data_IF_577749824247
#
_entry.id   IF_577749824247
#
_cell.length_a   1.000
_cell.length_b   1.000
_cell.length_c   1.000
_cell.angle_alpha   90.00
_cell.angle_beta   90.00
_cell.angle_gamma   90.00
#
_symmetry.space_group_name_H-M   'P 1'
#
loop_
_entity.id
_entity.type
_entity.pdbx_description
1 polymer ?
#
# COMPACT_ATOMS: atom_id res chain seq x y z
N UNK A 1 3.24 -20.39 -4.88
CA UNK A 1 4.11 -19.26 -4.99
C UNK A 1 3.58 -18.56 -3.17
N UNK A 2 2.39 -18.04 -3.08
CA UNK A 2 1.72 -17.16 -1.95
C UNK A 2 0.62 -17.81 -0.71
N UNK A 3 1.50 -18.77 -0.32
CA UNK A 3 1.48 -19.22 0.98
C UNK A 3 1.93 -18.91 2.00
N UNK A 4 0.95 -18.67 2.97
CA UNK A 4 1.20 -18.34 4.25
C UNK A 4 1.98 -18.34 4.96
N UNK A 5 3.03 -18.03 5.86
CA UNK A 5 3.81 -18.54 6.36
C UNK A 5 2.78 -18.45 8.18
N UNK A 6 2.61 -17.29 8.75
CA UNK A 6 2.25 -16.75 9.77
C UNK A 6 0.71 -16.24 9.80
N UNK A 7 0.05 -16.62 10.30
CA UNK A 7 -1.49 -16.31 10.39
C UNK A 7 -1.70 -15.45 11.84
N UNK A 8 -0.48 -15.02 13.11
CA UNK A 8 -0.85 -14.94 14.20
C UNK A 8 -0.95 -13.15 13.61
N UNK A 9 -2.51 -12.92 13.71
CA UNK A 9 -2.74 -11.14 14.24
C UNK A 9 -3.01 -10.64 15.48
N UNK A 10 -1.34 -9.90 15.74
CA UNK A 10 -1.08 -8.56 16.95
C UNK A 10 -2.40 -7.27 16.07
N UNK A 11 -2.86 -7.11 17.34
CA UNK A 11 -3.61 -6.16 17.43
C UNK A 11 -3.78 -4.96 17.91
N UNK A 12 -3.72 -3.79 18.01
CA UNK A 12 -3.12 -2.80 18.69
C UNK A 12 -4.19 -0.75 18.28
N UNK A 13 -4.22 -0.24 18.80
CA UNK A 13 -4.81 0.75 18.78
C UNK A 13 -4.33 2.20 18.90
N UNK A 14 -4.37 2.78 17.95
CA UNK A 14 -3.84 4.23 17.96
C UNK A 14 -5.25 5.33 17.94
N UNK A 15 -5.53 6.13 18.93
CA UNK A 15 -6.87 6.55 19.36
C UNK A 15 -7.89 5.99 19.37
N UNK A 16 -8.47 6.31 17.99
CA UNK A 16 -10.05 5.25 17.45
C UNK A 16 -9.55 4.22 16.20
N UNK A 17 -8.34 4.28 15.88
CA UNK A 17 -8.01 3.24 14.81
C UNK A 17 -7.16 2.25 15.33
N UNK A 18 -7.55 1.08 14.44
CA UNK A 18 -7.43 -0.07 14.93
C UNK A 18 -6.56 -0.78 13.72
N UNK A 19 -5.18 -1.62 14.08
CA UNK A 19 -4.18 -1.71 13.15
C UNK A 19 -3.99 -3.09 13.63
N UNK A 20 -4.27 -4.21 12.38
CA UNK A 20 -3.63 -5.58 12.25
C UNK A 20 -2.55 -5.72 11.61
N UNK A 21 -1.50 -6.45 12.66
CA UNK A 21 -0.20 -6.68 11.75
C UNK A 21 -0.08 -7.99 11.80
N UNK A 22 0.66 -8.86 11.47
CA UNK A 22 1.65 -10.02 11.03
C UNK A 22 2.68 -10.21 10.54
N UNK A 23 3.80 -10.34 11.16
CA UNK A 23 5.05 -10.22 10.95
C UNK A 23 5.21 -11.47 10.17
N UNK A 24 6.35 -11.58 9.48
CA UNK A 24 6.48 -12.70 8.32
C UNK A 24 5.25 -13.56 7.74
N UNK A 25 4.45 -12.80 7.18
CA UNK A 25 3.24 -13.54 6.62
C UNK A 25 3.52 -14.40 5.47
N UNK A 26 4.31 -14.05 4.55
CA UNK A 26 4.66 -14.94 3.40
C UNK A 26 5.95 -16.06 4.08
N UNK A 27 5.26 -17.20 3.42
CA UNK A 27 6.52 -18.69 3.77
C UNK A 27 8.24 -18.09 2.65
N UNK A 28 7.58 -17.67 1.13
CA UNK A 28 8.59 -17.62 0.24
C UNK A 28 8.32 -15.94 -0.26
N UNK A 29 8.41 -14.82 0.62
CA UNK A 29 8.51 -13.53 0.23
C UNK A 29 9.64 -13.37 -1.01
N UNK A 30 10.73 -13.71 -0.81
CA UNK A 30 12.20 -13.34 -1.57
C UNK A 30 11.53 -13.73 -3.41
N UNK A 31 10.54 -15.59 -3.47
CA UNK A 31 10.05 -15.96 -4.44
C UNK A 31 9.19 -14.39 -4.96
N UNK A 32 8.02 -13.88 -4.43
CA UNK A 32 7.49 -13.00 -4.55
C UNK A 32 7.87 -11.49 -4.79
N UNK A 33 9.06 -11.40 -4.55
CA UNK A 33 9.74 -9.98 -5.03
C UNK A 33 10.19 -10.61 -5.97
N UNK A 34 11.30 -11.39 -6.61
CA UNK A 34 11.77 -11.60 -7.11
C UNK A 34 10.72 -11.99 -8.76
N UNK A 35 9.23 -12.29 -8.43
CA UNK A 35 8.49 -12.22 -9.65
C UNK A 35 7.83 -10.89 -9.77
N UNK A 36 7.79 -9.97 -8.90
CA UNK A 36 7.18 -8.51 -9.28
C UNK A 36 8.65 -8.11 -9.54
N UNK A 37 9.88 -7.78 -9.72
CA UNK A 37 10.85 -7.72 -9.87
C UNK A 37 11.42 -7.42 -11.14
N UNK A 38 10.76 -9.05 -11.81
CA UNK A 38 11.20 -9.42 -13.50
C UNK A 38 10.19 -9.13 -14.15
N UNK A 39 9.19 -9.20 -13.66
CA UNK A 39 7.72 -8.69 -14.63
C UNK A 39 7.80 -6.81 -15.07
N UNK A 40 7.70 -6.60 -16.39
CA UNK A 40 7.83 -5.00 -16.74
C UNK A 40 7.17 -4.25 -16.26
N UNK A 41 7.33 -3.48 -15.38
CA UNK A 41 6.30 -2.52 -15.38
C UNK A 41 5.52 -1.91 -16.00
N UNK A 42 3.91 -1.71 -15.88
CA UNK A 42 3.11 -1.25 -16.81
C UNK A 42 2.91 0.36 -16.30
N UNK A 43 3.36 1.56 -16.98
CA UNK A 43 2.86 2.67 -16.36
C UNK A 43 1.14 3.13 -16.25
N UNK A 44 1.02 3.65 -15.18
CA UNK A 44 -0.46 4.22 -14.94
C UNK A 44 -0.17 5.65 -15.66
N UNK A 45 -0.51 5.98 -16.36
CA UNK A 45 -0.97 7.25 -17.16
C UNK A 45 -1.82 8.14 -16.46
N UNK A 46 -2.49 7.48 -15.80
CA UNK A 46 -3.64 8.38 -14.65
C UNK A 46 -3.19 8.84 -13.30
N UNK A 47 -2.12 8.12 -12.71
CA UNK A 47 -1.57 8.96 -11.77
C UNK A 47 -0.30 9.63 -12.13
N UNK A 48 0.22 9.74 -13.02
CA UNK A 48 0.87 10.90 -13.62
C UNK A 48 0.75 12.32 -13.73
N UNK A 49 -1.14 12.58 -14.04
CA UNK A 49 -2.22 13.88 -14.09
C UNK A 49 -1.60 14.31 -12.63
N UNK A 50 -1.74 13.92 -11.20
CA UNK A 50 -1.42 14.19 -10.17
C UNK A 50 -0.88 14.35 -8.91
N UNK A 51 0.64 14.25 -9.40
CA UNK A 51 2.13 13.99 -9.04
C UNK A 51 2.75 15.26 -9.75
N UNK A 52 2.07 16.32 -10.39
CA UNK A 52 2.95 17.42 -12.01
C UNK A 52 3.37 18.45 -10.72
N UNK A 53 3.40 18.21 -9.14
CA UNK A 53 3.64 19.69 -8.29
C UNK A 53 5.37 19.60 -8.64
N UNK A 54 6.09 19.26 -9.56
CA UNK A 54 7.60 18.71 -9.39
C UNK A 54 8.02 17.73 -9.09
N UNK A 55 7.28 16.41 -9.05
CA UNK A 55 7.63 14.90 -8.58
C UNK A 55 7.92 13.97 -10.12
N UNK A 56 9.01 14.33 -10.20
CA UNK A 56 9.57 13.52 -11.57
C UNK A 56 9.88 11.85 -10.63
N UNK A 57 8.62 11.28 -10.17
CA UNK A 57 8.59 9.43 -9.73
C UNK A 57 7.27 9.02 -10.89
N UNK A 58 7.98 7.67 -10.58
CA UNK A 58 7.50 6.46 -11.64
C UNK A 58 6.76 5.85 -10.30
N UNK A 59 5.40 5.89 -10.49
CA UNK A 59 4.47 5.13 -9.66
C UNK A 59 4.31 3.97 -10.94
N UNK A 60 4.83 2.69 -10.68
CA UNK A 60 4.39 1.64 -11.44
C UNK A 60 3.93 0.64 -10.69
N UNK A 61 2.33 0.26 -11.59
CA UNK A 61 1.57 -0.90 -10.64
C UNK A 61 2.01 -2.20 -11.19
N UNK A 62 2.02 -3.11 -10.99
CA UNK A 62 2.31 -4.42 -11.64
C UNK A 62 0.96 -5.42 -11.45
N UNK A 63 0.04 -6.15 -12.59
CA UNK A 63 -0.94 -6.75 -12.48
C UNK A 63 -0.53 -7.98 -13.04
N UNK A 64 -0.89 -9.50 -11.98
CA UNK A 64 -0.94 -10.51 -12.21
C UNK A 64 -1.92 -10.94 -11.84
N UNK A 65 -2.35 -11.73 -13.05
CA UNK A 65 -3.86 -12.83 -12.58
C UNK A 65 -3.33 -13.85 -12.26
N UNK A 66 -3.81 -14.68 -10.83
CA UNK A 66 -3.38 -15.74 -10.84
C UNK A 66 -4.61 -16.65 -9.92
N UNK A 67 -4.75 -17.87 -9.85
CA UNK A 67 -5.22 -18.30 -8.53
C UNK A 67 -4.60 -19.06 -7.42
N UNK A 68 -3.48 -18.86 -7.39
CA UNK A 68 -2.59 -18.86 -6.46
C UNK A 68 -2.77 -17.81 -5.07
N UNK A 69 -2.99 -17.06 -5.22
CA UNK A 69 -3.38 -16.00 -4.57
C UNK A 69 -4.78 -15.92 -3.51
N UNK A 70 -5.51 -16.77 -4.46
CA UNK A 70 -6.95 -17.37 -3.10
C UNK A 70 -6.73 -17.47 -2.47
N UNK A 71 -5.77 -18.49 -1.82
CA UNK A 71 -5.72 -18.47 -0.15
C UNK A 71 -5.50 -17.46 0.80
N UNK A 72 -5.00 -16.64 -0.16
CA UNK A 72 -4.31 -15.43 0.86
C UNK A 72 -5.57 -14.25 0.93
N UNK A 73 -6.36 -13.95 -0.20
CA UNK A 73 -7.55 -13.58 -0.52
C UNK A 73 -8.68 -13.97 1.08
N UNK A 74 -8.62 -15.35 0.78
CA UNK A 74 -9.69 -15.98 1.75
C UNK A 74 -9.51 -15.73 2.92
N UNK A 75 -8.22 -15.86 3.35
CA UNK A 75 -7.65 -15.47 5.05
C UNK A 75 -7.38 -14.13 5.09
N UNK A 76 -7.79 -13.13 4.52
CA UNK A 76 -7.69 -11.71 4.56
C UNK A 76 -9.30 -11.34 4.86
N UNK A 77 -10.06 -12.07 3.70
CA UNK A 77 -11.38 -11.94 4.03
C UNK A 77 -12.12 -12.24 5.10
N UNK A 78 -11.83 -13.24 5.83
CA UNK A 78 -12.14 -13.70 6.80
C UNK A 78 -11.60 -12.82 8.57
N UNK A 79 -10.28 -12.21 8.24
CA UNK A 79 -9.83 -11.40 9.64
C UNK A 79 -10.45 -10.20 9.49
N UNK A 80 -10.76 -9.39 7.91
CA UNK A 80 -11.08 -8.60 8.00
C UNK A 80 -13.22 -8.45 7.69
N UNK A 81 -13.44 -9.64 7.91
CA UNK A 81 -14.72 -9.24 7.70
C UNK A 81 -15.67 -8.86 6.33
N UNK A 82 -14.75 -8.21 5.43
CA UNK A 82 -14.84 -7.69 4.29
C UNK A 82 -14.49 -8.60 3.26
N UNK A 83 -15.24 -8.42 1.62
CA UNK A 83 -14.47 -8.42 0.70
C UNK A 83 -13.62 -7.80 0.23
N UNK A 84 -13.20 -8.72 -0.59
CA UNK A 84 -11.58 -8.38 -1.45
C UNK A 84 -12.07 -7.24 -2.93
N UNK A 85 -11.90 -6.36 -2.96
CA UNK A 85 -11.76 -5.65 -4.32
C UNK A 85 -11.09 -6.53 -5.32
N UNK A 86 -11.79 -7.22 -6.15
CA UNK A 86 -11.54 -7.94 -7.14
C UNK A 86 -11.33 -7.47 -8.32
N UNK A 87 -11.01 -7.29 -9.12
CA UNK A 87 -11.29 -7.00 -10.43
C UNK A 87 -10.86 -8.68 -11.27
N UNK A 88 -11.97 -9.27 -11.58
CA UNK A 88 -11.91 -10.30 -12.66
C UNK A 88 -11.39 -10.56 -14.06
N UNK A 89 -9.96 -10.91 -14.39
CA UNK A 89 -10.20 -10.98 -15.90
C UNK A 89 -11.46 -11.75 -17.00
N UNK A 90 -12.45 -12.11 -15.95
CA UNK A 90 -13.10 -12.34 -17.08
C UNK A 90 -12.84 -13.98 -17.22
N UNK A 91 -12.01 -14.40 -16.59
CA UNK A 91 -11.21 -16.05 -16.24
C UNK A 91 -11.54 -16.50 -14.86
N UNK A 92 -12.01 -15.76 -13.99
CA UNK A 92 -12.00 -16.04 -12.56
C UNK A 92 -10.39 -16.03 -11.88
N UNK A 93 -9.60 -15.46 -12.50
CA UNK A 93 -8.22 -15.14 -11.78
C UNK A 93 -8.14 -14.42 -11.53
N UNK A 94 -7.74 -14.07 -10.02
CA UNK A 94 -8.06 -12.90 -8.89
C UNK A 94 -6.45 -12.27 -9.65
N UNK A 95 -6.92 -11.15 -9.44
CA UNK A 95 -5.39 -9.71 -9.48
C UNK A 95 -4.53 -10.00 -8.19
N UNK A 96 -3.65 -10.26 -8.59
CA UNK A 96 -2.19 -9.75 -7.98
C UNK A 96 -1.56 -8.63 -7.93
N UNK A 97 -2.34 -7.35 -6.90
CA UNK A 97 -1.49 -5.76 -6.84
C UNK A 97 0.00 -5.79 -6.61
N UNK A 98 0.83 -5.26 -7.21
CA UNK A 98 2.05 -4.65 -6.50
C UNK A 98 2.49 -2.79 -6.99
N UNK A 99 2.76 -2.63 -6.29
CA UNK A 99 2.70 -0.96 -6.15
C UNK A 99 4.74 -1.12 -6.27
N UNK A 100 5.19 -0.45 -7.29
CA UNK A 100 6.57 -0.61 -7.46
C UNK A 100 6.72 1.05 -7.17
N UNK A 101 7.50 2.03 -6.33
CA UNK A 101 8.00 3.69 -6.43
C UNK A 101 9.27 3.31 -6.28
N UNK A 102 9.94 4.55 -6.79
CA UNK A 102 11.15 4.49 -7.07
C UNK A 102 11.87 6.25 -7.97
N UNK A 103 11.99 6.49 -6.76
CA UNK A 103 12.57 7.66 -6.52
C UNK A 103 13.61 8.28 -7.68
N UNK A 104 12.86 8.93 -9.40
CA UNK A 104 14.22 9.49 -10.01
C UNK A 104 14.86 10.68 -9.50
N UNK A 105 14.62 11.38 -8.84
CA UNK A 105 15.14 12.91 -8.38
C UNK A 105 15.47 12.87 -6.72
N UNK A 106 16.47 13.68 -6.84
CA UNK A 106 16.88 13.59 -5.45
C UNK A 106 16.38 14.98 -4.51
N UNK A 107 15.54 16.01 -5.18
CA UNK A 107 14.84 17.17 -4.77
C UNK A 107 14.37 17.19 -3.66
N UNK A 108 13.87 15.92 -3.02
CA UNK A 108 12.96 15.90 -2.05
C UNK A 108 13.26 15.30 -0.84
N UNK A 109 14.09 16.11 -0.02
CA UNK A 109 14.31 15.72 1.33
C UNK A 109 13.19 15.45 2.39
N UNK A 110 11.60 15.72 2.13
CA UNK A 110 10.72 15.06 3.30
C UNK A 110 9.16 14.11 2.58
N UNK A 111 9.40 13.27 1.74
CA UNK A 111 8.89 12.77 1.10
C UNK A 111 7.89 11.62 2.16
N UNK A 112 7.15 12.26 2.20
CA UNK A 112 5.56 11.89 2.27
C UNK A 112 4.80 11.87 0.81
N UNK A 113 4.26 10.69 0.53
CA UNK A 113 3.49 10.84 -1.01
C UNK A 113 2.38 11.00 -0.39
N UNK A 114 1.76 11.83 -1.23
CA UNK A 114 0.35 12.56 -0.85
C UNK A 114 -0.68 11.65 -0.07
N UNK A 115 -1.28 12.49 0.76
CA UNK A 115 -1.78 11.72 2.21
C UNK A 115 -3.56 11.40 1.42
N UNK A 116 -4.06 10.07 1.44
CA UNK A 116 -5.34 9.92 1.08
C UNK A 116 -5.89 8.97 1.67
N UNK A 117 -7.45 8.67 1.55
CA UNK A 117 -8.55 7.23 1.99
C UNK A 117 -8.31 7.05 1.07
N UNK A 118 -8.88 5.66 1.44
CA UNK A 118 -9.22 4.44 0.48
C UNK A 118 -10.74 4.25 0.37
N UNK A 119 -11.77 3.12 -0.21
CA UNK A 119 -12.33 3.05 -0.35
C UNK A 119 -13.02 1.96 0.80
N UNK A 120 -12.31 1.76 1.45
CA UNK A 120 -12.84 0.55 2.29
C UNK A 120 -11.23 -0.02 3.73
N UNK A 121 -11.55 -1.03 4.32
CA UNK A 121 -10.16 -1.62 4.32
C UNK A 121 -9.44 -1.72 3.35
N UNK A 122 -8.04 -1.36 3.94
CA UNK A 122 -6.65 -1.82 3.11
C UNK A 122 -5.43 -2.96 4.13
N UNK A 123 -4.92 -3.58 3.22
CA UNK A 123 -3.80 -4.22 3.56
C UNK A 123 -2.73 -4.13 2.72
N UNK A 124 -1.35 -4.22 3.36
CA UNK A 124 -0.36 -4.24 3.18
C UNK A 124 0.60 -4.94 3.37
N UNK A 125 1.30 -5.63 2.36
CA UNK A 125 2.29 -6.49 2.57
C UNK A 125 3.82 -5.41 1.99
N UNK A 126 4.52 -5.12 3.20
CA UNK A 126 6.19 -4.79 2.75
C UNK A 126 7.12 -6.16 1.86
N UNK A 127 7.50 -5.78 0.90
CA UNK A 127 8.21 -6.85 0.23
C UNK A 127 9.66 -6.13 -0.29
N UNK A 128 10.28 -5.30 0.38
CA UNK A 128 11.47 -4.60 0.53
C UNK A 128 12.27 -4.96 1.17
N UNK A 129 13.58 -5.44 0.67
CA UNK A 129 14.64 -5.20 2.29
C UNK A 129 15.15 -4.18 2.18
N UNK A 130 15.57 -3.30 1.63
CA UNK A 130 15.80 -2.05 1.85
C UNK A 130 14.82 -1.30 2.88
N UNK A 131 15.30 -1.35 4.17
CA UNK A 131 14.72 -0.17 5.31
C UNK A 131 14.06 1.16 4.48
N UNK A 132 12.91 1.16 3.70
CA UNK A 132 12.22 1.61 3.68
C UNK A 132 11.28 2.21 5.12
N UNK A 133 11.10 3.83 5.06
CA UNK A 133 10.64 4.65 6.26
C UNK A 133 8.71 4.36 6.24
N UNK A 134 8.40 2.96 5.24
CA UNK A 134 7.11 2.49 6.06
C UNK A 134 5.62 3.81 5.45
N UNK A 135 5.15 3.13 6.23
CA UNK A 135 3.63 4.26 5.88
C UNK A 135 3.02 5.23 7.41
N UNK A 136 2.71 6.42 7.12
CA UNK A 136 2.19 6.92 7.87
C UNK A 136 0.71 7.14 7.77
N UNK A 137 0.61 7.55 8.77
CA UNK A 137 -0.98 7.50 9.18
C UNK A 137 -1.61 8.85 9.78
N UNK A 138 -2.49 9.90 9.36
CA UNK A 138 -2.39 11.57 9.53
C UNK A 138 -3.96 11.89 10.07
N UNK A 139 -3.94 12.93 10.71
CA UNK A 139 -4.85 13.17 10.95
C UNK A 139 -5.49 14.94 10.17
N UNK A 140 -6.31 15.17 9.39
CA UNK A 140 -6.56 16.12 8.76
C UNK A 140 -6.41 17.71 9.96
N UNK A 141 -5.60 18.70 9.36
CA UNK A 141 -5.83 19.56 10.11
C UNK A 141 -6.31 21.04 9.84
N UNK A 142 -6.64 21.30 8.25
CA UNK A 142 -6.87 22.48 7.68
C UNK A 142 -7.99 21.44 6.40
N UNK A 143 -8.29 20.88 6.59
CA UNK A 143 -9.18 20.08 5.34
C UNK A 143 -10.64 20.07 5.72
N UNK A 144 -10.88 20.74 4.38
CA UNK A 144 -12.49 21.31 4.07
C UNK A 144 -13.39 20.04 3.42
N UNK A 145 -14.13 19.04 3.62
CA UNK A 145 -14.12 17.75 3.26
C UNK A 145 -15.02 18.65 2.05
N UNK A 146 -14.36 18.23 0.78
CA UNK A 146 -15.05 18.79 -0.27
C UNK A 146 -16.50 17.81 -0.93
N UNK A 147 -17.26 18.48 -2.00
CA UNK A 147 -18.02 16.87 -2.30
C UNK A 147 -17.53 16.17 -2.34
N UNK A 148 -18.73 14.58 -1.91
CA UNK A 148 -17.87 13.34 -2.15
C UNK A 148 -17.68 12.75 -3.30
N UNK A 149 -17.14 13.51 -4.65
CA UNK A 149 -16.74 12.92 -5.52
C UNK A 149 -15.39 13.42 -5.91
N UNK A 150 -14.73 14.54 -4.87
CA UNK A 150 -13.60 14.13 -5.32
C UNK A 150 -12.04 13.42 -4.99
N UNK A 151 -11.37 13.23 -5.59
CA UNK A 151 -10.26 12.14 -5.41
C UNK A 151 -9.97 12.69 -3.78
N UNK A 152 -10.21 11.43 -2.94
CA UNK A 152 -9.36 11.71 -2.01
C UNK A 152 -8.14 11.84 -1.56
N UNK A 153 -7.12 13.00 -2.35
CA UNK A 153 -6.16 13.23 -1.55
C UNK A 153 -5.61 14.60 -1.31
N UNK A 154 -4.77 14.66 -0.27
CA UNK A 154 -4.42 16.02 -0.06
C UNK A 154 -3.06 16.11 0.35
N UNK A 155 -2.51 17.93 0.28
CA UNK A 155 -1.28 18.14 0.44
C UNK A 155 -1.19 17.61 2.19
N UNK A 156 0.67 17.34 2.33
CA UNK A 156 1.08 17.34 3.31
C UNK A 156 1.06 18.29 4.47
N UNK A 157 0.71 19.78 3.71
CA UNK A 157 0.41 20.79 4.71
C UNK A 157 -1.17 20.87 5.13
N UNK A 158 -1.73 20.14 4.53
CA UNK A 158 -3.13 19.93 5.14
C UNK A 158 -3.89 18.60 6.39
N UNK A 159 -1.97 18.54 6.71
CA UNK A 159 -2.00 16.67 8.01
C UNK A 159 -0.67 16.75 8.84
N UNK A 160 -1.27 16.29 10.10
CA UNK A 160 -0.07 16.58 10.69
C UNK A 160 0.21 14.26 11.17
N UNK A 161 1.05 13.86 11.56
CA UNK A 161 1.29 12.32 11.74
C UNK A 161 0.68 12.08 13.02
N UNK A 162 -0.59 11.12 12.97
CA UNK A 162 -1.26 10.58 14.01
C UNK A 162 -0.28 9.40 14.21
N UNK A 163 0.28 8.54 13.20
CA UNK A 163 1.05 7.33 14.04
C UNK A 163 1.83 7.19 12.50
N UNK A 164 2.76 6.27 12.93
CA UNK A 164 4.26 5.41 11.34
C UNK A 164 3.93 4.12 11.76
N UNK A 165 4.14 3.36 10.56
CA UNK A 165 4.38 2.01 10.53
C UNK A 165 5.42 1.60 9.84
N UNK A 166 6.81 1.64 10.61
CA UNK A 166 8.02 1.09 9.86
C UNK A 166 7.80 -0.17 8.63
N UNK A 167 8.42 0.09 7.50
CA UNK A 167 8.41 -0.96 6.65
C UNK A 167 9.87 -1.81 6.87
N UNK A 168 9.15 -3.37 7.55
CA UNK A 168 9.52 -4.56 7.47
C UNK A 168 9.74 -5.34 6.68
N UNK A 169 10.34 -6.16 6.20
CA UNK A 169 10.06 -7.09 5.45
C UNK A 169 9.22 -8.59 5.49
N UNK A 170 8.65 -8.79 4.75
CA UNK A 170 7.60 -9.86 5.03
C UNK A 170 6.61 -9.39 6.03
N UNK A 171 6.41 -8.45 6.26
CA UNK A 171 5.22 -7.62 7.22
C UNK A 171 4.28 -7.46 6.89
N UNK A 172 2.67 -8.07 6.78
CA UNK A 172 1.68 -7.34 6.51
C UNK A 172 0.95 -6.64 7.56
N UNK A 173 0.48 -5.19 7.33
CA UNK A 173 -0.41 -4.64 7.85
C UNK A 173 -1.88 -4.28 7.68
N UNK A 174 -3.03 -3.98 8.31
CA UNK A 174 -4.21 -3.59 7.84
C UNK A 174 -5.11 -2.65 8.64
N UNK A 175 -5.77 -1.78 7.87
CA UNK A 175 -5.90 -0.54 8.68
C UNK A 175 -7.54 -0.55 8.16
N UNK A 176 -8.57 0.70 8.55
CA UNK A 176 -9.55 1.29 7.94
C UNK A 176 -9.28 1.98 7.09
N UNK A 177 -9.07 1.88 6.05
CA UNK A 177 -8.86 3.43 4.71
C UNK A 177 -9.30 3.83 4.75
N UNK A 178 -11.07 4.15 4.83
CA UNK A 178 -11.77 5.13 4.41
C UNK A 178 -11.58 6.46 5.53
N UNK A 179 -11.43 5.45 6.46
CA UNK A 179 -11.52 7.07 7.71
C UNK A 179 -10.85 7.31 7.75
N UNK A 180 -9.34 6.63 7.63
CA UNK A 180 -7.93 6.95 8.30
C UNK A 180 -6.63 7.91 6.90
N UNK A 181 -6.90 8.77 6.53
CA UNK A 181 -5.46 9.28 5.77
C UNK A 181 -3.96 8.84 6.03
N UNK A 182 -3.95 8.23 5.19
CA UNK A 182 -2.37 7.50 4.89
C UNK A 182 -1.57 7.84 3.56
N UNK A 183 -0.13 7.58 3.91
CA UNK A 183 0.63 7.95 2.84
C UNK A 183 1.98 7.01 3.02
N UNK A 184 2.96 7.07 1.76
CA UNK A 184 4.27 6.60 1.50
C UNK A 184 4.79 7.89 2.44
N UNK A 185 5.77 6.83 3.64
CA UNK A 185 6.64 7.39 4.10
C UNK A 185 8.08 7.06 3.58
N UNK A 186 8.90 8.15 2.99
CA UNK A 186 10.17 7.28 1.95
C UNK A 186 11.28 7.74 2.55
N UNK A 187 12.05 7.20 2.49
CA UNK A 187 13.67 8.10 2.95
C UNK A 187 14.02 8.35 1.88
N UNK A 188 14.78 9.36 1.22
CA UNK A 188 15.67 10.23 0.06
C UNK A 188 16.93 9.67 -0.49
N UNK A 189 17.42 8.44 0.75
CA UNK A 189 18.35 7.60 0.40
C UNK A 189 17.87 6.27 -0.45
N UNK A 190 17.08 6.23 -0.85
CA UNK A 190 16.36 5.09 -1.58
C UNK A 190 15.82 5.26 -2.99
N UNK A 191 16.70 6.30 -3.34
CA UNK A 191 16.43 6.58 -4.82
C UNK A 191 17.00 5.53 -6.13
N UNK A 192 17.92 4.67 -5.53
CA UNK A 192 18.64 3.93 -6.35
C UNK A 192 17.48 2.38 -6.09
N UNK A 193 16.82 2.50 -5.08
CA UNK A 193 16.36 0.94 -4.79
C UNK A 193 14.88 1.30 -5.25
N UNK A 194 13.92 -0.30 -5.60
CA UNK A 194 12.62 -0.39 -5.68
C UNK A 194 12.25 -0.44 -4.70
N UNK A 195 10.89 0.08 -4.10
CA UNK A 195 9.92 0.31 -2.96
C UNK A 195 8.99 -0.89 -3.29
N UNK A 196 9.38 -2.22 -2.95
CA UNK A 196 7.63 -3.31 -3.39
C UNK A 196 7.14 -3.14 -2.83
N UNK A 197 5.87 -3.39 -2.47
CA UNK A 197 5.02 -3.51 -1.71
C UNK A 197 3.41 -4.19 -2.38
N UNK A 198 2.74 -4.87 -1.96
CA UNK A 198 1.63 -5.57 -2.08
C UNK A 198 0.21 -5.40 -1.42
N UNK A 199 -0.28 -4.31 -1.91
CA UNK A 199 -1.88 -3.78 -1.81
C UNK A 199 -2.92 -4.83 -1.58
N UNK A 200 -4.07 -4.68 -0.99
CA UNK A 200 -5.62 -5.60 -1.00
C UNK A 200 -6.16 -4.65 -0.58
N UNK A 201 -7.08 -4.31 -1.75
CA UNK A 201 -8.67 -2.98 -0.88
C UNK A 201 -9.74 -3.97 -0.91
N UNK A 202 -10.73 -3.73 -0.24
CA UNK A 202 -11.73 -4.29 0.45
C UNK A 202 -12.63 -3.90 0.42
N UNK A 203 -14.14 -4.26 -0.17
CA UNK A 203 -15.19 -3.34 0.26
C UNK A 203 -15.97 -3.75 1.16
N UNK A 204 -16.71 -2.51 0.95
CA UNK A 204 -17.54 -2.17 2.24
C UNK A 204 -18.68 -3.06 2.34
#
# INVERSE_FOLDING_TARGET
MFEINNKQVETYKVENYTFNVIKDFYKYPDKINKLFLKVEPQWHKHFAGFYHQGVDFKDMRHYIFTNEITPVYDFLENITHQKTFNFDDGHYKKLVNTNYIKFLNHKYDNHIFYPHTDHGKTALVYLNKAKSKGTNFYHPINYEQGDEHEEHFITPDQVEILHHIDSEYNKLIIWEGKDLWHGLCMDPKYTDEWRVNQPFFFQQ
#
